data_IF_414311659152
#
_entry.id   IF_414311659152
#
_cell.length_a   1.000
_cell.length_b   1.000
_cell.length_c   1.000
_cell.angle_alpha   90.00
_cell.angle_beta   90.00
_cell.angle_gamma   90.00
#
_symmetry.space_group_name_H-M   'P 1'
#
loop_
_entity.id
_entity.type
_entity.pdbx_description
1 polymer ?
#
# COMPACT_ATOMS: atom_id res chain seq x y z
N UNK A 1 -0.53 -21.73 15.36
CA UNK A 1 -0.50 -21.09 13.96
C UNK A 1 0.42 -19.58 14.01
N UNK A 2 0.98 -19.88 12.50
CA UNK A 2 1.53 -18.18 12.61
C UNK A 2 1.09 -17.96 11.36
N UNK A 3 0.98 -16.83 11.36
CA UNK A 3 0.91 -15.83 9.70
C UNK A 3 1.21 -16.07 8.60
N UNK A 4 1.96 -15.39 7.68
CA UNK A 4 1.98 -15.74 6.60
C UNK A 4 2.86 -16.93 6.29
N UNK A 5 3.21 -17.29 5.26
CA UNK A 5 3.72 -18.23 4.94
C UNK A 5 5.05 -18.11 4.28
N UNK A 6 5.53 -16.90 4.41
CA UNK A 6 6.76 -16.36 5.44
C UNK A 6 7.40 -16.62 6.46
N UNK A 7 6.52 -16.28 7.78
CA UNK A 7 6.80 -16.82 8.67
C UNK A 7 6.34 -18.57 9.06
N UNK A 8 6.01 -19.21 8.60
CA UNK A 8 5.81 -20.29 8.59
C UNK A 8 7.57 -21.39 8.75
N UNK A 9 7.89 -20.61 7.44
CA UNK A 9 9.15 -20.84 7.05
C UNK A 9 9.97 -20.57 7.30
N UNK A 10 10.40 -19.47 8.43
CA UNK A 10 11.08 -18.80 9.24
C UNK A 10 11.27 -19.49 11.00
N UNK A 11 10.00 -19.63 11.32
CA UNK A 11 9.97 -20.50 12.52
C UNK A 11 9.57 -22.32 12.19
N UNK A 12 9.84 -22.71 11.16
CA UNK A 12 10.09 -24.24 10.92
C UNK A 12 11.68 -24.09 10.68
N UNK A 13 12.57 -23.07 10.07
CA UNK A 13 13.59 -23.37 10.34
C UNK A 13 14.21 -23.24 11.26
N UNK A 14 14.27 -22.59 12.25
CA UNK A 14 14.39 -22.32 13.67
C UNK A 14 13.94 -23.72 14.56
N UNK A 15 12.75 -24.22 14.51
CA UNK A 15 12.20 -25.54 15.15
C UNK A 15 12.80 -26.54 14.61
N UNK A 16 12.85 -26.46 13.17
CA UNK A 16 14.01 -27.94 12.84
C UNK A 16 15.18 -28.14 13.51
N UNK A 17 16.17 -27.08 13.40
CA UNK A 17 17.48 -26.88 14.17
C UNK A 17 17.50 -26.91 15.96
N UNK A 18 16.42 -26.79 16.23
CA UNK A 18 16.18 -27.33 17.96
C UNK A 18 15.84 -29.09 18.03
N UNK A 19 15.06 -29.74 16.79
CA UNK A 19 14.26 -30.99 16.98
C UNK A 19 15.61 -31.61 16.38
N UNK A 20 16.32 -31.26 15.67
CA UNK A 20 17.80 -32.00 15.16
C UNK A 20 18.72 -32.11 16.08
N UNK A 21 18.50 -31.17 16.90
CA UNK A 21 19.86 -31.54 18.42
C UNK A 21 19.07 -32.07 19.18
N UNK A 22 17.57 -31.91 19.40
CA UNK A 22 16.84 -32.68 20.35
C UNK A 22 17.41 -34.56 19.42
N UNK A 23 17.49 -35.10 18.35
CA UNK A 23 17.32 -36.12 17.48
C UNK A 23 15.71 -36.50 17.54
N UNK A 24 14.77 -35.32 17.14
CA UNK A 24 13.74 -35.81 16.90
C UNK A 24 13.54 -35.56 15.58
N UNK A 25 13.20 -36.56 14.56
CA UNK A 25 12.95 -36.54 13.15
C UNK A 25 11.50 -35.54 12.86
N UNK A 26 11.76 -34.80 12.34
CA UNK A 26 10.66 -33.76 10.94
C UNK A 26 10.51 -34.38 9.92
N UNK A 27 9.17 -34.83 9.60
CA UNK A 27 8.89 -34.64 8.00
C UNK A 27 7.90 -33.89 7.26
N UNK A 28 8.09 -33.36 6.27
CA UNK A 28 7.15 -32.84 5.35
C UNK A 28 6.21 -33.73 4.79
N UNK A 29 5.06 -33.51 4.91
CA UNK A 29 3.96 -33.97 4.12
C UNK A 29 3.05 -32.84 3.20
N UNK A 30 2.90 -33.21 1.96
CA UNK A 30 2.61 -32.73 0.86
C UNK A 30 0.73 -32.71 0.99
N UNK A 31 0.04 -31.81 0.91
CA UNK A 31 -1.35 -31.45 1.01
C UNK A 31 -2.01 -30.48 -0.22
N UNK A 32 -3.13 -30.36 -0.81
CA UNK A 32 -3.80 -30.11 -1.91
C UNK A 32 -3.68 -28.55 -1.32
N UNK A 33 -3.43 -28.01 -0.27
CA UNK A 33 -3.48 -26.61 -0.24
C UNK A 33 -1.71 -26.10 0.14
N UNK A 34 -1.01 -26.95 0.01
CA UNK A 34 0.83 -26.86 0.35
C UNK A 34 1.28 -28.08 0.81
N UNK A 35 2.37 -27.35 1.57
CA UNK A 35 3.29 -28.28 2.35
C UNK A 35 3.12 -27.84 4.08
N UNK A 36 2.81 -29.23 4.59
CA UNK A 36 2.62 -29.05 6.05
C UNK A 36 3.64 -29.33 6.68
N UNK A 37 4.37 -28.90 7.32
CA UNK A 37 5.25 -29.48 8.04
C UNK A 37 4.68 -30.14 9.56
N UNK A 38 5.44 -31.45 9.69
CA UNK A 38 4.40 -32.29 10.93
C UNK A 38 6.23 -33.20 11.48
N UNK A 39 5.73 -33.17 12.80
CA UNK A 39 6.53 -34.00 13.54
C UNK A 39 5.58 -35.10 14.25
N UNK A 40 6.47 -36.35 14.02
CA UNK A 40 5.74 -37.69 14.70
C UNK A 40 6.70 -37.65 15.86
N UNK A 41 6.32 -37.98 17.46
CA UNK A 41 6.96 -38.19 18.38
C UNK A 41 6.78 -39.66 18.78
N UNK A 42 7.64 -40.37 19.32
CA UNK A 42 7.60 -41.68 19.78
C UNK A 42 6.45 -41.55 21.01
N UNK A 43 5.73 -40.84 21.45
CA UNK A 43 4.63 -41.02 22.04
C UNK A 43 3.25 -40.83 21.51
N UNK A 44 3.34 -40.48 20.80
CA UNK A 44 2.42 -40.18 19.82
C UNK A 44 1.82 -38.90 19.18
N UNK A 45 1.54 -37.77 20.12
CA UNK A 45 1.15 -36.47 19.44
C UNK A 45 2.03 -36.01 18.32
N UNK A 46 1.15 -35.26 17.42
CA UNK A 46 1.79 -34.94 16.20
C UNK A 46 1.41 -33.62 16.60
N UNK A 47 2.27 -32.85 16.50
CA UNK A 47 3.01 -31.30 15.87
C UNK A 47 2.90 -31.14 14.43
N UNK A 48 2.14 -30.02 14.23
CA UNK A 48 1.65 -29.90 12.37
C UNK A 48 1.98 -28.17 13.13
N UNK A 49 3.00 -27.27 11.81
CA UNK A 49 2.80 -26.67 11.47
C UNK A 49 2.32 -26.01 10.24
N UNK A 50 1.30 -25.00 10.15
CA UNK A 50 0.55 -24.67 8.87
C UNK A 50 0.58 -23.14 8.92
N UNK A 51 0.29 -22.45 8.42
CA UNK A 51 -0.01 -20.68 7.85
C UNK A 51 -1.59 -20.73 8.04
N UNK A 52 -2.11 -19.44 8.20
CA UNK A 52 -3.81 -19.04 8.64
C UNK A 52 -4.09 -19.70 7.14
N UNK A 53 -3.38 -18.75 5.93
CA UNK A 53 -3.75 -19.07 4.62
C UNK A 53 -3.52 -20.37 4.26
N UNK A 54 -2.92 -21.45 4.54
CA UNK A 54 -3.30 -23.06 4.23
C UNK A 54 -4.66 -23.23 4.43
N UNK A 55 -4.55 -23.21 6.15
CA UNK A 55 -5.74 -23.78 6.89
C UNK A 55 -7.15 -23.04 6.35
N UNK A 56 -7.27 -22.04 6.18
CA UNK A 56 -8.42 -21.43 5.55
C UNK A 56 -9.03 -21.93 4.25
N UNK A 57 -7.66 -22.11 3.14
CA UNK A 57 -8.02 -22.67 1.93
C UNK A 57 -8.32 -23.91 2.37
N UNK A 58 -7.89 -24.97 3.31
CA UNK A 58 -8.13 -25.92 3.66
C UNK A 58 -9.96 -26.50 4.01
N UNK A 59 -9.94 -25.79 4.58
CA UNK A 59 -11.12 -25.21 5.40
C UNK A 59 -12.25 -24.88 3.82
N UNK A 60 -11.94 -23.84 3.49
CA UNK A 60 -13.05 -23.77 2.18
C UNK A 60 -13.12 -24.88 1.17
N UNK A 61 -12.34 -25.57 0.93
CA UNK A 61 -12.66 -27.02 -0.09
C UNK A 61 -13.54 -27.66 0.70
N UNK A 62 -13.78 -27.77 2.40
CA UNK A 62 -14.56 -28.40 3.03
C UNK A 62 -16.20 -27.71 3.18
N UNK A 63 -16.25 -26.62 3.20
CA UNK A 63 -17.43 -26.10 3.44
C UNK A 63 -17.85 -25.73 2.14
N UNK A 64 -17.63 -25.95 1.12
CA UNK A 64 -18.41 -25.06 -0.16
C UNK A 64 -19.46 -25.44 -0.44
N UNK A 65 -20.46 -26.07 0.40
CA UNK A 65 -21.78 -26.27 0.44
C UNK A 65 -22.11 -25.26 1.51
N UNK A 66 -21.88 -24.80 2.36
CA UNK A 66 -22.36 -23.98 3.37
C UNK A 66 -22.10 -22.50 3.24
N UNK A 67 -23.06 -21.65 2.70
CA UNK A 67 -22.93 -20.16 2.63
C UNK A 67 -22.58 -19.57 3.98
N UNK A 68 -23.24 -19.70 5.12
CA UNK A 68 -22.84 -19.23 5.94
C UNK A 68 -21.50 -19.47 6.64
N UNK A 69 -20.87 -20.40 6.19
CA UNK A 69 -19.45 -20.90 6.05
C UNK A 69 -18.49 -20.23 5.84
N UNK A 70 -18.67 -20.10 4.42
CA UNK A 70 -18.26 -19.66 3.52
C UNK A 70 -17.79 -17.86 3.28
N UNK A 71 -18.91 -17.61 4.13
CA UNK A 71 -19.16 -16.19 4.48
C UNK A 71 -17.80 -15.76 5.79
N UNK A 72 -18.26 -16.62 6.71
CA UNK A 72 -17.14 -16.35 7.98
C UNK A 72 -15.86 -16.47 7.74
N UNK A 73 -15.34 -17.43 6.95
CA UNK A 73 -14.78 -17.83 6.47
C UNK A 73 -13.79 -16.65 5.75
N UNK A 74 -14.55 -15.63 4.97
CA UNK A 74 -13.76 -14.62 3.83
C UNK A 74 -13.83 -13.62 4.72
N UNK A 75 -14.77 -13.54 5.99
CA UNK A 75 -14.42 -12.37 7.46
C UNK A 75 -12.91 -12.79 7.89
N UNK A 76 -12.52 -14.38 8.32
CA UNK A 76 -11.45 -14.23 8.77
C UNK A 76 -10.34 -13.98 8.20
N UNK A 77 -10.55 -14.59 6.91
CA UNK A 77 -9.32 -14.58 5.67
C UNK A 77 -8.91 -12.78 5.64
N UNK A 78 -9.77 -12.07 5.35
CA UNK A 78 -9.53 -10.94 5.66
C UNK A 78 -8.87 -10.06 6.85
N UNK A 79 -9.53 -10.44 7.85
CA UNK A 79 -8.92 -10.04 8.99
C UNK A 79 -7.09 -11.01 9.11
N UNK A 80 -6.72 -11.88 8.74
CA UNK A 80 -6.12 -12.49 8.73
C UNK A 80 -4.69 -11.69 7.66
N UNK A 81 -5.58 -11.57 6.42
CA UNK A 81 -4.84 -10.99 5.12
C UNK A 81 -3.78 -9.40 6.08
N UNK A 82 -5.13 -8.25 7.03
CA UNK A 82 -5.10 -7.15 7.49
C UNK A 82 -3.53 -7.65 8.74
N UNK A 83 -3.80 -8.61 8.95
CA UNK A 83 -2.70 -8.64 10.21
C UNK A 83 -1.08 -8.89 9.72
N UNK A 84 -1.33 -9.63 8.43
CA UNK A 84 -0.13 -10.25 7.58
C UNK A 84 0.33 -8.94 7.01
N UNK A 85 -0.76 -7.69 6.28
CA UNK A 85 0.07 -7.41 5.65
C UNK A 85 1.36 -6.12 6.07
N UNK A 86 1.38 -6.00 7.84
CA UNK A 86 2.41 -5.60 8.34
C UNK A 86 3.24 -6.19 8.66
N UNK A 87 3.08 -7.22 8.62
CA UNK A 87 4.82 -8.40 8.91
C UNK A 87 5.71 -8.88 7.52
N UNK A 88 6.89 -8.08 8.04
CA UNK A 88 7.86 -8.75 7.18
C UNK A 88 7.82 -10.03 6.37
N UNK A 89 7.86 -9.84 5.10
CA UNK A 89 8.26 -11.02 4.67
C UNK A 89 9.61 -11.46 4.11
N UNK A 90 10.10 -11.99 4.68
CA UNK A 90 11.30 -12.26 4.00
C UNK A 90 11.45 -12.41 2.70
N UNK A 91 12.53 -11.34 2.00
CA UNK A 91 12.90 -10.90 0.54
C UNK A 91 13.66 -12.26 0.15
N UNK A 92 12.73 -12.54 -1.10
CA UNK A 92 12.49 -13.99 -2.36
C UNK A 92 13.98 -13.08 -3.40
N UNK A 93 14.92 -14.06 -4.02
CA UNK A 93 15.90 -14.02 -4.37
C UNK A 93 15.17 -13.05 -5.73
N UNK A 94 14.29 -14.07 -5.97
CA UNK A 94 13.56 -12.99 -7.72
C UNK A 94 13.51 -11.74 -7.11
N UNK A 95 12.83 -11.50 -6.09
CA UNK A 95 12.50 -9.92 -5.70
C UNK A 95 13.59 -9.11 -5.53
N UNK A 96 14.74 -9.42 -5.57
CA UNK A 96 16.23 -8.87 -5.30
C UNK A 96 16.75 -8.68 -6.97
N UNK A 97 16.04 -9.74 -7.55
CA UNK A 97 17.06 -9.80 -8.87
C UNK A 97 16.00 -9.48 -10.41
N UNK A 98 14.26 -9.09 -9.89
CA UNK A 98 13.81 -8.37 -10.82
C UNK A 98 13.54 -6.98 -11.24
N UNK A 99 14.48 -7.00 -12.25
CA UNK A 99 14.68 -5.40 -12.87
C UNK A 99 13.74 -5.05 -13.30
N UNK A 100 12.43 -5.36 -13.70
CA UNK A 100 11.27 -4.73 -13.63
C UNK A 100 10.72 -3.39 -12.20
N UNK A 101 10.60 -4.26 -11.22
CA UNK A 101 10.29 -3.44 -10.09
C UNK A 101 11.36 -2.00 -9.71
N UNK A 102 12.57 -1.84 -9.96
CA UNK A 102 13.40 -0.58 -9.58
C UNK A 102 12.91 0.01 -11.05
N UNK A 103 12.68 -0.25 -12.21
CA UNK A 103 12.58 0.47 -13.31
C UNK A 103 11.47 1.17 -13.31
N UNK A 104 10.50 0.51 -12.78
CA UNK A 104 9.03 1.23 -12.82
C UNK A 104 8.84 1.80 -11.09
N UNK A 105 9.48 1.51 -9.81
CA UNK A 105 9.52 2.89 -9.59
C UNK A 105 10.43 4.16 -9.82
N UNK A 106 11.62 4.43 -10.39
CA UNK A 106 12.31 5.77 -11.26
C UNK A 106 11.30 6.05 -12.07
N UNK A 107 10.56 5.28 -13.03
CA UNK A 107 9.63 5.94 -13.96
C UNK A 107 8.74 6.81 -13.23
N UNK A 108 7.88 5.93 -11.88
CA UNK A 108 7.08 6.74 -11.18
C UNK A 108 7.33 7.79 -10.65
N UNK A 109 8.49 8.25 -10.01
CA UNK A 109 9.51 9.64 -9.52
C UNK A 109 9.43 10.17 -10.54
N UNK A 110 10.24 9.88 -12.06
CA UNK A 110 10.19 10.85 -13.00
C UNK A 110 8.69 11.28 -13.81
N UNK A 111 7.83 10.95 -13.21
CA UNK A 111 6.24 11.35 -13.62
C UNK A 111 5.99 11.96 -12.48
N UNK A 112 6.22 11.80 -10.86
CA UNK A 112 5.82 13.28 -10.16
C UNK A 112 6.70 13.99 -10.57
N UNK A 113 7.86 14.34 -10.58
CA UNK A 113 9.27 15.18 -10.67
C UNK A 113 8.48 16.15 -12.12
N UNK A 114 8.02 15.00 -13.67
CA UNK A 114 7.94 16.11 -14.46
C UNK A 114 6.44 16.89 -14.37
N UNK A 115 5.72 16.27 -13.51
CA UNK A 115 4.19 17.11 -13.33
C UNK A 115 4.05 17.55 -12.56
N UNK A 116 4.71 18.09 -11.57
CA UNK A 116 5.68 18.98 -10.54
C UNK A 116 6.24 20.12 -11.21
N UNK A 117 7.07 20.09 -12.69
CA UNK A 117 7.70 21.23 -13.27
C UNK A 117 6.78 21.32 -14.21
N UNK A 118 5.88 20.61 -14.96
CA UNK A 118 4.87 21.12 -15.74
C UNK A 118 3.90 21.63 -15.19
N UNK A 119 3.26 21.47 -13.61
CA UNK A 119 2.19 22.66 -12.68
C UNK A 119 2.65 23.84 -12.80
N UNK A 120 4.15 23.90 -12.07
CA UNK A 120 4.84 25.02 -11.68
C UNK A 120 5.07 25.87 -13.05
N UNK A 121 5.29 24.95 -14.11
CA UNK A 121 5.01 26.13 -15.60
C UNK A 121 4.13 26.62 -16.13
N UNK A 122 2.74 26.31 -15.89
CA UNK A 122 1.47 26.91 -15.67
C UNK A 122 0.73 27.55 -14.96
N UNK A 123 1.62 27.43 -13.46
CA UNK A 123 1.36 28.38 -12.51
C UNK A 123 0.00 27.76 -11.69
N UNK A 124 0.39 26.34 -11.57
CA UNK A 124 -0.60 25.97 -10.79
C UNK A 124 -0.03 25.51 -9.27
N UNK A 125 1.12 25.43 -9.44
CA UNK A 125 1.73 24.85 -8.27
C UNK A 125 3.09 26.03 -8.25
N UNK A 126 3.30 26.50 -6.80
CA UNK A 126 4.62 26.55 -6.62
C UNK A 126 5.33 26.12 -5.67
N UNK A 127 6.89 25.92 -6.03
CA UNK A 127 7.32 25.27 -5.07
C UNK A 127 8.78 25.98 -4.50
N UNK A 128 8.59 27.50 -4.57
CA UNK A 128 9.69 28.65 -3.93
C UNK A 128 9.92 28.25 -2.30
N UNK A 129 11.29 28.00 -2.27
CA UNK A 129 11.15 27.85 -0.80
C UNK A 129 10.99 26.75 -0.15
N UNK A 130 10.52 25.36 -0.64
CA UNK A 130 9.99 24.42 -0.29
C UNK A 130 10.68 23.56 -0.88
N UNK A 131 11.66 21.88 -0.61
CA UNK A 131 12.56 21.08 -0.48
C UNK A 131 12.10 19.82 -0.98
N UNK A 132 12.23 18.94 -1.79
CA UNK A 132 12.15 17.80 -2.33
C UNK A 132 12.06 17.03 -0.49
N UNK A 133 11.10 15.88 -0.41
CA UNK A 133 11.44 15.02 0.57
C UNK A 133 10.94 14.14 -0.05
N UNK A 134 12.30 12.77 0.43
CA UNK A 134 11.78 11.32 0.28
C UNK A 134 12.25 11.10 1.89
N UNK A 135 11.21 10.40 2.22
CA UNK A 135 11.40 8.63 3.05
C UNK A 135 11.77 7.50 3.20
N UNK A 136 12.17 6.24 3.59
CA UNK A 136 11.40 4.95 3.23
C UNK A 136 10.30 4.93 3.37
N UNK A 137 9.12 5.69 3.48
CA UNK A 137 7.35 4.71 2.64
C UNK A 137 7.08 6.08 1.72
N UNK A 138 8.03 7.34 1.72
CA UNK A 138 7.33 8.26 0.60
C UNK A 138 8.73 8.93 -0.27
N UNK A 139 8.03 9.43 -1.28
CA UNK A 139 8.85 10.10 -2.51
C UNK A 139 8.13 11.25 -2.84
N UNK A 140 8.36 12.40 -2.74
CA UNK A 140 7.43 13.72 -3.48
C UNK A 140 8.25 14.89 -2.77
N UNK A 141 7.59 15.95 -3.00
CA UNK A 141 8.03 17.33 -2.76
C UNK A 141 7.19 18.18 -2.08
N UNK A 142 6.92 19.00 -1.09
CA UNK A 142 6.22 19.89 -0.77
C UNK A 142 5.93 21.09 -2.14
N UNK A 143 4.42 21.47 -2.37
CA UNK A 143 4.30 22.73 -2.79
C UNK A 143 3.22 23.47 -2.82
N UNK A 144 2.90 24.68 -2.85
CA UNK A 144 1.79 25.38 -2.82
C UNK A 144 0.81 25.73 -3.90
N UNK A 145 -0.52 25.62 -4.06
CA UNK A 145 -1.83 25.89 -5.11
C UNK A 145 -1.81 27.11 -5.44
N UNK A 146 -1.21 27.37 -6.56
CA UNK A 146 -1.45 29.08 -7.39
C UNK A 146 -0.56 30.09 -6.97
N UNK A 147 0.08 29.88 -5.69
CA UNK A 147 1.21 30.74 -5.16
C UNK A 147 1.59 31.20 -3.74
N UNK A 148 2.86 31.73 -3.47
CA UNK A 148 3.41 31.85 -2.47
C UNK A 148 2.64 31.64 -1.10
N UNK A 149 1.70 32.30 -0.75
CA UNK A 149 0.59 32.02 0.20
C UNK A 149 -0.43 31.37 0.00
N UNK A 150 -0.56 30.26 -1.38
CA UNK A 150 -1.91 29.75 -1.20
C UNK A 150 -1.84 27.98 -0.51
N UNK A 151 -2.61 27.27 -0.52
CA UNK A 151 -2.54 26.02 0.43
C UNK A 151 -1.29 25.33 -0.20
N UNK A 152 -0.52 24.80 1.18
CA UNK A 152 0.18 23.83 1.17
C UNK A 152 0.20 22.75 0.66
N UNK A 153 0.53 21.79 -0.11
CA UNK A 153 0.50 20.27 0.14
C UNK A 153 1.92 19.13 -0.08
N UNK A 154 1.52 18.35 0.38
CA UNK A 154 3.06 17.06 0.25
C UNK A 154 2.13 16.77 -1.29
N UNK A 155 2.97 16.58 -2.32
CA UNK A 155 2.58 15.29 -3.25
C UNK A 155 3.73 14.63 -4.08
N UNK A 156 3.37 13.32 -4.01
CA UNK A 156 4.14 12.42 -4.52
C UNK A 156 3.48 10.72 -4.31
N UNK A 157 4.78 9.47 -4.14
CA UNK A 157 4.67 8.80 -3.86
C UNK A 157 3.88 8.13 -2.34
N UNK A 158 3.66 7.23 -2.41
CA UNK A 158 3.36 7.06 -0.83
C UNK A 158 2.72 5.41 -0.82
N UNK A 159 4.26 4.79 -0.41
CA UNK A 159 4.05 3.58 -0.49
C UNK A 159 3.53 2.67 0.45
N UNK A 160 2.81 3.20 2.00
CA UNK A 160 2.19 2.60 2.93
C UNK A 160 0.79 2.64 2.32
N UNK A 161 0.46 3.81 1.76
CA UNK A 161 -1.22 4.07 1.33
C UNK A 161 -1.57 3.45 -0.15
N UNK A 162 -0.55 3.24 -1.07
CA UNK A 162 -0.59 2.40 -2.30
C UNK A 162 -1.05 1.50 -1.85
N UNK A 163 -0.06 0.34 -0.68
CA UNK A 163 -0.36 -0.95 -0.29
C UNK A 163 -1.06 -0.88 0.05
N UNK A 164 -1.95 -0.03 1.45
CA UNK A 164 -3.49 -0.45 1.90
C UNK A 164 -4.63 -0.15 0.84
N UNK A 165 -4.83 0.90 0.22
CA UNK A 165 -5.93 1.02 -0.83
C UNK A 165 -5.76 0.71 -2.01
N UNK A 166 -4.69 0.29 -2.67
CA UNK A 166 -4.18 -0.70 -4.37
C UNK A 166 -5.11 0.69 -5.19
N UNK A 167 -5.25 1.75 -5.00
CA UNK A 167 -5.84 2.79 -6.01
C UNK A 167 -4.74 3.31 -6.78
N UNK A 168 -4.02 4.17 -6.05
CA UNK A 168 -2.87 4.60 -6.76
C UNK A 168 -1.68 4.95 -6.02
N UNK A 169 0.00 5.03 -6.80
CA UNK A 169 0.90 5.08 -6.20
C UNK A 169 0.84 6.68 -5.49
N UNK A 170 0.34 7.77 -6.45
CA UNK A 170 0.31 9.32 -5.96
C UNK A 170 -0.59 9.71 -5.29
N UNK A 171 -0.37 10.63 -4.38
CA UNK A 171 -1.43 11.24 -3.63
C UNK A 171 -0.46 13.07 -2.95
N UNK A 172 -1.86 13.48 -2.86
CA UNK A 172 -2.01 15.02 -2.28
C UNK A 172 -1.90 14.67 -0.69
N UNK A 173 -1.12 15.34 0.13
CA UNK A 173 -1.33 15.29 1.53
C UNK A 173 -1.66 16.93 2.11
N UNK A 174 -2.69 16.77 2.70
CA UNK A 174 -2.99 17.89 3.83
C UNK A 174 -3.12 18.13 5.03
N UNK A 175 -2.00 18.82 5.71
CA UNK A 175 -2.05 18.50 7.01
C UNK A 175 -2.60 19.20 8.02
N UNK A 176 -2.53 19.52 9.14
CA UNK A 176 -3.31 19.85 10.01
C UNK A 176 -3.01 21.22 10.50
N UNK A 177 -1.65 21.71 9.85
CA UNK A 177 -1.32 22.88 10.39
C UNK A 177 -1.63 24.05 9.38
N UNK A 178 -1.06 25.20 9.47
CA UNK A 178 -1.46 26.54 8.81
C UNK A 178 -1.31 26.03 7.39
N UNK A 179 -0.02 25.85 7.11
CA UNK A 179 0.29 25.42 5.54
C UNK A 179 -0.58 25.01 4.49
N UNK A 180 -1.33 24.00 5.47
CA UNK A 180 -2.29 22.64 4.39
C UNK A 180 -3.60 22.98 4.97
N UNK A 181 -3.83 23.25 6.13
CA UNK A 181 -5.41 23.52 6.48
C UNK A 181 -6.78 22.39 5.93
N UNK A 182 -6.16 20.83 6.23
CA UNK A 182 -6.71 19.34 6.08
C UNK A 182 -8.57 19.75 6.20
N UNK A 183 -8.66 20.63 7.49
CA UNK A 183 -10.12 20.86 7.92
C UNK A 183 -11.14 21.31 6.66
N UNK A 184 -10.33 22.82 6.22
CA UNK A 184 -11.03 23.70 5.12
C UNK A 184 -11.01 22.45 4.07
N UNK A 185 -9.80 22.42 3.52
CA UNK A 185 -9.51 21.73 2.39
C UNK A 185 -10.62 20.00 2.44
N UNK A 186 -10.85 19.63 3.49
CA UNK A 186 -11.98 18.25 3.45
C UNK A 186 -12.94 18.20 3.15
N UNK A 187 -13.04 20.11 4.36
CA UNK A 187 -14.85 20.42 4.09
C UNK A 187 -15.02 20.80 2.79
N UNK A 188 -14.35 21.39 1.81
CA UNK A 188 -14.36 21.96 0.19
C UNK A 188 -14.40 21.11 -0.44
N UNK A 189 -13.22 20.11 -0.44
CA UNK A 189 -12.98 19.40 -1.23
C UNK A 189 -13.65 17.62 -1.39
N UNK A 190 -14.13 17.66 -0.22
CA UNK A 190 -14.83 16.64 0.35
C UNK A 190 -15.86 15.76 -0.93
N UNK A 191 -16.79 16.81 -0.81
CA UNK A 191 -18.01 16.64 -1.59
C UNK A 191 -17.99 16.65 -2.74
N UNK A 192 -17.01 17.47 -3.85
CA UNK A 192 -16.60 17.35 -4.58
C UNK A 192 -16.10 16.35 -5.35
N UNK A 193 -14.69 15.88 -4.30
CA UNK A 193 -14.36 14.50 -4.90
C UNK A 193 -15.25 13.35 -4.65
N UNK A 194 -15.85 13.40 -3.88
CA UNK A 194 -16.57 12.32 -4.20
C UNK A 194 -18.01 11.76 -5.58
N UNK A 195 -18.46 13.58 -5.68
CA UNK A 195 -19.07 13.39 -7.14
C UNK A 195 -17.99 13.16 -7.97
N UNK A 196 -17.04 13.72 -8.27
CA UNK A 196 -15.98 13.42 -9.33
C UNK A 196 -15.89 11.80 -9.67
N UNK A 197 -15.86 11.35 -8.09
CA UNK A 197 -15.25 9.42 -8.23
C UNK A 197 -14.07 9.75 -7.90
N UNK A 198 -13.51 10.96 -7.14
CA UNK A 198 -12.25 10.49 -6.82
C UNK A 198 -11.96 9.54 -5.58
N UNK A 199 -10.95 9.42 -4.94
CA UNK A 199 -10.87 8.67 -3.68
C UNK A 199 -9.92 9.52 -2.55
N UNK A 200 -10.67 9.79 -1.63
CA UNK A 200 -10.21 10.33 -0.28
C UNK A 200 -10.41 9.69 0.77
N UNK A 201 -9.28 9.67 1.27
CA UNK A 201 -9.29 9.09 3.17
C UNK A 201 -8.56 10.46 3.57
N UNK A 202 -8.30 9.94 5.22
CA UNK A 202 -7.32 10.35 6.10
C UNK A 202 -6.68 9.59 6.66
N UNK A 203 -5.50 9.81 6.64
CA UNK A 203 -4.15 9.54 6.93
C UNK A 203 -3.38 10.14 8.21
N UNK A 204 -2.78 9.25 9.33
CA UNK A 204 -3.04 10.09 10.66
C UNK A 204 -3.93 11.62 10.33
N UNK A 205 -3.19 12.53 10.86
CA UNK A 205 -3.93 13.82 10.88
C UNK A 205 -4.21 14.35 9.82
N UNK A 206 -4.01 13.85 8.47
CA UNK A 206 -4.15 14.25 7.43
C UNK A 206 -5.15 14.33 6.78
N UNK A 207 -5.79 15.27 5.37
CA UNK A 207 -6.71 14.88 4.48
C UNK A 207 -5.65 14.49 3.38
N UNK A 208 -6.47 13.13 2.65
CA UNK A 208 -5.46 12.73 1.61
C UNK A 208 -6.20 12.54 0.43
N UNK A 209 -5.89 12.71 -0.58
CA UNK A 209 -6.81 12.74 -2.00
C UNK A 209 -5.61 11.85 -2.69
N UNK A 210 -6.18 10.83 -3.50
CA UNK A 210 -5.57 10.34 -4.61
C UNK A 210 -5.44 10.81 -5.91
N UNK A 211 -4.18 10.72 -6.97
CA UNK A 211 -4.18 11.34 -8.03
C UNK A 211 -4.31 10.12 -8.55
N UNK A 212 -4.90 9.93 -9.64
CA UNK A 212 -5.18 8.77 -10.47
C UNK A 212 -4.08 8.66 -11.81
N UNK A 213 -3.34 7.65 -12.12
CA UNK A 213 -2.24 7.59 -13.28
C UNK A 213 -3.19 6.94 -14.64
N UNK A 214 -2.98 7.66 -15.70
CA UNK A 214 -3.49 7.28 -17.14
C UNK A 214 -2.84 5.84 -17.30
N UNK A 215 -3.50 4.39 -17.45
CA UNK A 215 -3.33 3.34 -17.55
C UNK A 215 -2.47 3.45 -19.37
N UNK A 216 -1.86 2.67 -19.57
CA UNK A 216 -1.40 2.16 -21.22
C UNK A 216 -0.73 3.66 -22.32
N UNK A 217 -0.69 4.82 -21.77
CA UNK A 217 -0.43 5.77 -21.76
C UNK A 217 1.44 5.93 -22.03
N UNK A 218 1.75 6.87 -23.12
CA UNK A 218 2.98 7.50 -22.83
C UNK A 218 3.25 8.16 -21.67
N UNK A 219 4.48 8.90 -21.38
CA UNK A 219 4.76 9.46 -19.88
C UNK A 219 4.45 11.17 -20.19
N UNK A 220 4.46 11.68 -21.91
CA UNK A 220 3.63 12.78 -21.38
C UNK A 220 1.99 12.86 -21.42
N UNK A 221 1.63 11.90 -22.00
CA UNK A 221 0.10 11.45 -21.96
C UNK A 221 -0.07 11.52 -19.74
N UNK A 222 0.43 10.95 -19.31
CA UNK A 222 0.56 10.46 -17.91
C UNK A 222 0.96 11.70 -17.13
N UNK A 223 1.66 12.49 -17.84
CA UNK A 223 2.05 13.47 -16.69
C UNK A 223 1.18 14.80 -16.89
N UNK A 224 0.42 14.85 -18.51
CA UNK A 224 -0.85 15.80 -18.81
C UNK A 224 -1.85 15.59 -17.95
N UNK A 225 -2.03 14.30 -17.70
CA UNK A 225 -3.67 13.71 -16.97
C UNK A 225 -3.19 13.99 -15.33
N UNK A 226 -2.11 14.13 -14.91
CA UNK A 226 -1.79 14.28 -13.80
C UNK A 226 -1.96 15.97 -13.58
N UNK A 227 -1.34 16.67 -14.15
CA UNK A 227 -1.05 18.07 -14.14
C UNK A 227 -2.71 18.56 -13.90
N UNK A 228 -3.66 18.14 -15.47
CA UNK A 228 -5.08 17.91 -15.11
C UNK A 228 -5.61 18.11 -14.12
N UNK A 229 -5.46 16.96 -13.12
CA UNK A 229 -6.04 16.91 -11.85
C UNK A 229 -5.94 17.92 -10.80
N UNK A 230 -4.65 17.99 -10.50
CA UNK A 230 -4.12 18.91 -9.92
C UNK A 230 -4.36 20.31 -10.29
N UNK A 231 -4.50 20.90 -11.67
CA UNK A 231 -5.50 21.77 -12.24
C UNK A 231 -6.76 22.31 -11.49
N UNK A 232 -7.52 20.87 -11.70
CA UNK A 232 -8.91 20.91 -11.10
C UNK A 232 -9.29 21.02 -9.70
N UNK A 233 -8.09 20.42 -8.91
CA UNK A 233 -8.02 20.33 -7.20
C UNK A 233 -7.70 22.06 -6.72
N UNK A 234 -6.86 22.71 -7.45
CA UNK A 234 -6.20 23.67 -7.66
C UNK A 234 -7.47 25.44 -7.44
N UNK A 235 -8.40 24.87 -8.83
CA UNK A 235 -9.65 25.48 -8.99
C UNK A 235 -10.57 25.57 -7.65
N UNK A 236 -10.68 24.39 -7.08
CA UNK A 236 -11.86 24.27 -6.01
C UNK A 236 -11.01 24.66 -4.71
N UNK A 237 -9.46 24.49 -4.90
CA UNK A 237 -8.92 25.32 -3.54
C UNK A 237 -9.11 27.02 -3.13
N UNK A 238 -9.10 27.49 -4.36
CA UNK A 238 -9.48 29.39 -4.68
C UNK A 238 -10.23 29.08 -4.21
N UNK A 239 -11.36 28.59 -3.39
CA UNK A 239 -12.67 29.49 -2.89
C UNK A 239 -12.53 29.29 -1.51
N UNK A 240 -11.29 28.99 -1.01
CA UNK A 240 -10.71 29.02 0.31
C UNK A 240 -10.11 30.22 0.52
N UNK A 241 -9.12 31.04 -0.52
CA UNK A 241 -8.73 32.29 -0.57
C UNK A 241 -9.70 33.14 -1.39
N UNK A 242 -10.32 33.88 -1.52
CA UNK A 242 -11.02 34.41 -2.71
C UNK A 242 -10.02 35.70 -3.30
#
# INVERSE_FOLDING_TARGET
MVGPDAREHTLWRELKTRLDNAGISATNRETATGIVHSIKTEIGPILALTSWTRLLSALELEVMDDRRAISDLLQLRALCDAVDSDSFAPISSEQVTNQQTPAFLIQLTEIVQASVDLAVTEGILSIKRLLPQASWDRIGRYARFSSEQGIGTWFGIDFGLWKKHGVTPLWLFFGQDEFSRADEVRSLIGPWAAKEGIFTTSWDDSFVIAVDIAISEDKDEVVRSVVTRLKAIGVQLQKLNP
#
